data_IF_475292504010
#
_entry.id   IF_475292504010
#
_cell.length_a   1.000
_cell.length_b   1.000
_cell.length_c   1.000
_cell.angle_alpha   90.00
_cell.angle_beta   90.00
_cell.angle_gamma   90.00
#
_symmetry.space_group_name_H-M   'P 1'
#
loop_
_entity.id
_entity.type
_entity.pdbx_description
1 polymer ?
#
# COMPACT_ATOMS: atom_id res chain seq x y z
N UNK A 1 5.95 -9.97 4.59
CA UNK A 1 6.69 -9.85 2.88
C UNK A 1 7.77 -10.22 3.03
N UNK A 2 7.88 -11.21 1.71
CA UNK A 2 9.69 -11.64 1.95
C UNK A 2 9.95 -11.81 0.64
N UNK A 3 10.99 -11.26 -0.09
CA UNK A 3 11.96 -11.41 -1.68
C UNK A 3 11.93 -13.11 -1.76
N UNK A 4 11.71 -13.25 -3.06
CA UNK A 4 11.84 -15.20 -3.53
C UNK A 4 13.63 -15.88 -3.25
N UNK A 5 14.27 -14.98 -2.15
CA UNK A 5 15.13 -15.26 -2.37
C UNK A 5 15.34 -15.66 -0.67
N UNK A 6 14.16 -15.73 0.30
CA UNK A 6 14.63 -15.63 1.99
C UNK A 6 15.21 -15.06 2.57
N UNK A 7 16.23 -14.26 2.46
CA UNK A 7 16.98 -13.33 2.87
C UNK A 7 16.67 -11.73 3.12
N UNK A 8 15.04 -12.38 3.85
CA UNK A 8 14.82 -11.08 4.95
C UNK A 8 15.83 -10.88 5.97
N UNK A 9 16.79 -10.28 5.59
CA UNK A 9 17.92 -9.54 6.72
C UNK A 9 17.26 -9.43 8.11
N UNK A 10 17.19 -10.09 8.86
CA UNK A 10 16.25 -10.35 10.27
C UNK A 10 17.12 -9.41 11.09
N UNK A 11 18.07 -8.75 10.46
CA UNK A 11 19.36 -7.80 11.47
C UNK A 11 18.00 -6.31 10.66
N UNK A 12 17.17 -6.02 11.66
CA UNK A 12 16.83 -4.69 11.69
C UNK A 12 17.70 -3.49 12.13
N UNK A 13 18.64 -2.75 11.19
CA UNK A 13 19.84 -2.10 11.50
C UNK A 13 19.05 -1.01 11.96
N UNK A 14 19.45 -0.29 12.77
CA UNK A 14 18.53 0.71 14.16
C UNK A 14 19.74 1.57 14.80
N UNK A 15 19.24 2.94 14.63
CA UNK A 15 19.77 4.06 14.94
C UNK A 15 20.29 3.90 16.50
N UNK A 16 21.57 3.86 16.46
CA UNK A 16 22.09 4.50 18.13
C UNK A 16 21.93 5.41 18.78
N UNK A 17 20.37 5.27 19.89
CA UNK A 17 19.93 6.26 20.51
C UNK A 17 20.55 7.50 21.21
N UNK A 18 21.61 7.19 22.19
CA UNK A 18 22.72 8.18 22.28
C UNK A 18 22.96 9.11 21.34
N UNK A 19 23.63 8.81 20.54
CA UNK A 19 23.81 9.83 19.07
C UNK A 19 22.24 10.48 18.54
N UNK A 20 21.45 10.03 18.31
CA UNK A 20 20.15 10.60 18.26
C UNK A 20 19.59 11.70 19.09
N UNK A 21 19.85 11.43 20.39
CA UNK A 21 19.86 12.55 21.66
C UNK A 21 21.04 13.62 21.43
N UNK A 22 21.94 13.55 20.59
CA UNK A 22 23.10 14.17 20.76
C UNK A 22 23.81 13.99 21.95
N UNK A 23 23.86 13.04 22.50
CA UNK A 23 25.30 12.22 23.71
C UNK A 23 25.97 11.24 23.10
N UNK A 24 26.86 11.27 23.75
CA UNK A 24 28.19 10.35 22.96
C UNK A 24 27.72 9.01 23.53
N UNK A 25 27.97 8.14 22.59
CA UNK A 25 27.99 6.74 22.65
C UNK A 25 28.93 5.57 23.31
N UNK A 26 28.36 5.31 24.50
CA UNK A 26 30.02 4.80 25.64
C UNK A 26 30.36 3.47 24.57
N UNK A 27 29.61 2.84 23.54
CA UNK A 27 30.30 1.82 23.06
C UNK A 27 31.28 2.22 21.42
N UNK A 28 31.20 3.23 21.70
CA UNK A 28 32.15 3.70 20.34
C UNK A 28 31.99 2.68 19.12
N UNK A 29 32.88 2.43 18.52
CA UNK A 29 32.64 1.54 17.47
C UNK A 29 32.27 0.40 17.21
N UNK A 30 32.56 -0.36 18.50
CA UNK A 30 31.98 -1.60 19.17
C UNK A 30 30.16 -1.64 19.44
N UNK A 31 29.67 -0.15 19.08
CA UNK A 31 28.14 -0.33 18.73
C UNK A 31 27.58 -0.56 17.34
N UNK A 32 26.62 -2.23 18.02
CA UNK A 32 25.73 -2.70 17.23
C UNK A 32 24.81 -2.21 16.24
N UNK A 33 24.40 -0.92 16.97
CA UNK A 33 23.22 0.12 16.15
C UNK A 33 24.59 1.02 15.35
N UNK A 34 23.86 2.06 14.24
CA UNK A 34 24.39 2.83 13.49
C UNK A 34 24.44 4.64 14.03
N UNK A 35 25.45 4.47 13.94
CA UNK A 35 26.07 5.77 14.23
C UNK A 35 25.68 7.15 13.34
N UNK A 36 25.17 8.20 12.96
CA UNK A 36 24.66 8.89 12.25
C UNK A 36 24.74 10.16 12.46
N UNK A 37 25.13 11.40 11.96
CA UNK A 37 24.89 12.08 12.62
C UNK A 37 23.89 13.38 12.40
N UNK A 38 23.07 13.58 13.40
CA UNK A 38 21.58 14.10 13.92
C UNK A 38 21.19 15.47 12.82
N UNK A 39 22.39 16.13 12.12
CA UNK A 39 22.21 16.72 11.12
C UNK A 39 21.85 16.35 9.68
N UNK A 40 22.58 15.44 9.61
CA UNK A 40 21.89 14.63 8.64
C UNK A 40 21.13 13.79 8.70
N UNK A 41 20.51 13.35 9.41
CA UNK A 41 19.27 12.56 9.79
C UNK A 41 18.21 13.54 9.94
N UNK A 42 18.39 14.94 10.42
CA UNK A 42 17.00 15.99 9.92
C UNK A 42 16.99 16.25 8.47
N UNK A 43 17.93 16.36 7.85
CA UNK A 43 17.94 16.80 6.36
C UNK A 43 17.40 14.98 5.53
N UNK A 44 17.72 13.93 6.48
CA UNK A 44 17.11 12.84 5.31
C UNK A 44 15.79 12.52 5.63
N UNK A 45 15.38 13.16 7.14
CA UNK A 45 14.03 12.87 7.62
C UNK A 45 12.86 14.03 6.99
N UNK A 46 13.74 15.13 6.50
CA UNK A 46 13.39 16.29 5.99
C UNK A 46 13.05 15.91 4.54
N UNK A 47 14.04 15.73 4.10
CA UNK A 47 14.17 14.98 2.40
C UNK A 47 13.28 13.98 2.35
N UNK A 48 12.82 13.22 3.12
CA UNK A 48 11.85 11.91 3.18
C UNK A 48 10.80 12.09 3.70
N UNK A 49 10.16 13.35 4.56
CA UNK A 49 9.16 14.14 5.05
C UNK A 49 8.63 14.27 4.08
N UNK A 50 9.08 14.58 2.54
CA UNK A 50 8.38 14.08 1.40
C UNK A 50 7.86 12.92 1.07
N UNK A 51 7.24 12.54 2.61
CA UNK A 51 7.18 11.04 2.84
C UNK A 51 6.40 10.41 2.33
N UNK A 52 6.95 9.04 1.63
CA UNK A 52 5.83 7.76 1.47
C UNK A 52 4.42 7.97 2.26
N UNK A 53 3.65 8.64 1.53
CA UNK A 53 1.92 8.48 1.83
C UNK A 53 1.61 7.01 2.06
N UNK A 54 1.26 6.87 3.53
CA UNK A 54 0.31 5.58 3.55
C UNK A 54 -1.50 5.75 3.50
N UNK A 55 -1.83 4.59 2.85
CA UNK A 55 -3.20 4.49 2.83
C UNK A 55 -3.85 4.47 4.45
N UNK A 56 -3.69 5.03 5.30
CA UNK A 56 -4.43 4.79 6.77
C UNK A 56 -4.36 6.29 7.13
N UNK A 57 -5.84 6.46 7.64
CA UNK A 57 -6.68 7.70 8.02
C UNK A 57 -5.27 7.79 9.49
N UNK A 58 -5.10 7.32 10.22
CA UNK A 58 -4.49 7.88 11.51
C UNK A 58 -3.10 8.09 10.85
N UNK A 59 -2.26 7.41 10.22
CA UNK A 59 -1.02 7.38 10.09
C UNK A 59 -0.50 8.88 8.95
N UNK A 60 -1.64 9.05 8.31
CA UNK A 60 -1.42 10.53 7.56
C UNK A 60 -2.28 11.61 8.42
N UNK A 61 -2.55 11.68 9.72
CA UNK A 61 -3.57 12.79 10.60
C UNK A 61 -3.12 14.02 10.49
N UNK A 62 -1.30 13.86 10.60
CA UNK A 62 -0.68 15.23 10.56
C UNK A 62 -0.52 15.72 8.79
N UNK A 63 -0.95 14.89 7.90
CA UNK A 63 -0.48 15.43 6.57
C UNK A 63 -1.53 16.73 6.00
N UNK A 64 -1.44 17.58 5.02
CA UNK A 64 -2.41 18.65 4.58
C UNK A 64 -3.31 17.96 3.86
N UNK A 65 -4.16 18.13 3.98
CA UNK A 65 -5.08 17.81 2.57
C UNK A 65 -5.81 19.14 2.05
N UNK A 66 -6.61 18.55 0.98
CA UNK A 66 -7.29 19.77 0.34
C UNK A 66 -8.94 20.28 1.12
N UNK A 67 -8.73 21.56 0.90
CA UNK A 67 -10.04 22.04 1.13
C UNK A 67 -11.34 21.29 1.63
N UNK A 68 -12.30 21.04 2.54
CA UNK A 68 -13.12 19.86 3.18
C UNK A 68 -14.48 20.18 1.80
N UNK A 69 -14.48 21.42 1.51
CA UNK A 69 -15.54 22.60 0.77
C UNK A 69 -15.26 22.07 -0.48
N UNK A 70 -13.88 21.70 -1.22
CA UNK A 70 -13.86 21.50 -2.77
C UNK A 70 -14.36 19.62 -2.60
N UNK A 71 -15.40 19.72 -3.71
CA UNK A 71 -15.58 18.25 -4.40
C UNK A 71 -14.36 17.89 -5.37
N UNK A 72 -13.99 16.65 -5.50
CA UNK A 72 -12.39 16.44 -6.36
C UNK A 72 -13.19 15.11 -6.63
N UNK A 73 -13.27 15.02 -8.20
CA UNK A 73 -13.16 14.08 -9.42
C UNK A 73 -12.48 13.21 -9.37
N UNK A 74 -12.05 11.77 -8.52
CA UNK A 74 -11.22 10.92 -9.15
C UNK A 74 -11.36 10.06 -10.01
N UNK A 75 -11.23 9.61 -10.97
CA UNK A 75 -11.14 8.27 -12.40
C UNK A 75 -10.11 7.58 -11.41
N UNK A 76 -10.94 6.22 -12.27
CA UNK A 76 -10.20 4.75 -11.67
C UNK A 76 -8.92 4.90 -12.64
N UNK A 77 -8.02 3.71 -11.72
CA UNK A 77 -6.96 3.68 -12.75
C UNK A 77 -7.16 3.14 -14.10
N UNK A 78 -6.27 3.61 -15.25
CA UNK A 78 -7.00 2.68 -16.64
C UNK A 78 -8.01 3.21 -17.09
N UNK A 79 -9.22 4.20 -16.45
CA UNK A 79 -10.73 4.26 -17.24
C UNK A 79 -10.38 5.79 -16.90
N UNK A 80 -11.08 6.92 -18.04
CA UNK A 80 -11.69 7.58 -18.13
C UNK A 80 -13.04 7.79 -17.62
N UNK A 81 -14.10 6.98 -17.69
CA UNK A 81 -15.29 6.47 -17.74
C UNK A 81 -16.31 6.31 -16.67
N UNK A 82 -15.22 5.88 -15.76
CA UNK A 82 -15.44 5.85 -14.45
C UNK A 82 -15.00 6.30 -13.34
N UNK A 83 -15.76 7.41 -12.14
CA UNK A 83 -15.06 8.40 -11.41
C UNK A 83 -15.64 8.35 -9.84
N UNK A 84 -15.55 8.62 -9.02
CA UNK A 84 -16.40 8.78 -7.88
C UNK A 84 -15.26 10.06 -7.11
N UNK A 85 -16.61 11.10 -7.09
CA UNK A 85 -16.09 12.40 -6.31
C UNK A 85 -15.79 12.18 -5.11
N UNK A 86 -15.23 12.77 -4.21
CA UNK A 86 -14.72 12.75 -3.02
C UNK A 86 -14.27 14.31 -2.33
N UNK A 87 -14.52 14.36 -1.11
CA UNK A 87 -14.60 16.11 -0.42
C UNK A 87 -12.63 15.89 -0.15
N UNK A 88 -12.55 17.11 -0.41
CA UNK A 88 -10.90 17.87 -0.61
C UNK A 88 -10.31 17.10 0.61
N UNK A 89 -11.17 16.86 1.45
CA UNK A 89 -10.80 16.73 3.39
C UNK A 89 -10.51 15.11 3.70
N UNK A 90 -10.49 14.12 2.34
CA UNK A 90 -10.43 12.97 2.42
C UNK A 90 -8.89 12.82 1.17
N UNK A 91 -8.58 13.77 0.67
CA UNK A 91 -7.01 14.10 -0.59
C UNK A 91 -5.69 14.52 0.50
N UNK A 92 -4.91 13.79 0.21
CA UNK A 92 -3.96 14.29 0.56
C UNK A 92 -3.02 15.25 -0.28
N UNK A 93 -2.66 16.38 0.10
CA UNK A 93 -2.03 17.81 -0.90
C UNK A 93 -0.80 16.83 -1.15
N UNK A 94 -0.64 16.41 -2.88
CA UNK A 94 -0.02 15.89 -3.62
C UNK A 94 0.64 16.79 -4.58
N UNK A 95 1.61 16.93 -5.39
CA UNK A 95 1.66 17.55 -6.62
C UNK A 95 0.67 17.37 -7.90
N UNK A 96 -0.36 16.21 -7.64
CA UNK A 96 -1.58 16.23 -8.51
C UNK A 96 -2.46 17.00 -7.99
N UNK A 97 -3.04 17.07 -6.94
CA UNK A 97 -3.39 17.60 -5.71
C UNK A 97 -3.74 18.95 -6.42
N UNK A 98 -2.38 19.64 -6.10
CA UNK A 98 -1.60 21.31 -6.12
C UNK A 98 -2.59 21.53 -7.82
N UNK A 99 -2.61 20.67 -8.67
CA UNK A 99 -2.39 20.62 -10.27
C UNK A 99 -4.00 21.08 -10.67
N UNK A 100 -4.64 19.97 -9.77
CA UNK A 100 -6.26 19.66 -9.63
C UNK A 100 -7.04 21.16 -9.04
N UNK A 101 -6.37 21.62 -8.16
CA UNK A 101 -6.84 22.95 -6.93
C UNK A 101 -6.59 23.90 -7.85
N UNK A 102 -5.27 24.65 -8.55
CA UNK A 102 -5.61 25.61 -9.46
C UNK A 102 -6.07 25.32 -10.76
N UNK A 103 -6.62 24.22 -11.19
CA UNK A 103 -7.80 24.15 -12.33
C UNK A 103 -9.20 24.21 -11.70
N UNK A 104 -9.38 24.18 -10.36
CA UNK A 104 -10.95 24.01 -9.64
C UNK A 104 -10.97 25.88 -9.62
N UNK A 105 -10.13 26.47 -9.27
CA UNK A 105 -9.84 27.97 -8.91
C UNK A 105 -10.23 28.52 -10.35
N UNK A 106 -9.59 28.29 -11.23
CA UNK A 106 -9.62 28.67 -12.79
C UNK A 106 -11.07 28.64 -13.50
N UNK A 107 -11.69 27.12 -12.65
CA UNK A 107 -13.03 27.10 -13.51
C UNK A 107 -14.49 27.40 -12.18
N UNK A 108 -13.68 28.70 -11.51
CA UNK A 108 -14.98 29.33 -10.97
C UNK A 108 -15.15 28.29 -9.74
N UNK A 109 -14.46 27.37 -8.99
CA UNK A 109 -14.68 26.67 -8.00
C UNK A 109 -15.71 25.83 -8.66
N UNK A 110 -15.47 24.70 -9.69
CA UNK A 110 -16.23 23.89 -10.41
C UNK A 110 -15.49 22.71 -10.26
N UNK A 111 -16.10 21.59 -10.38
CA UNK A 111 -15.15 19.99 -10.63
C UNK A 111 -14.45 20.40 -11.96
N UNK A 112 -13.30 20.33 -12.30
CA UNK A 112 -12.77 20.30 -13.66
C UNK A 112 -12.95 19.01 -14.32
N UNK A 113 -13.48 19.66 -15.64
CA UNK A 113 -14.15 19.23 -16.64
C UNK A 113 -12.77 18.59 -17.70
N UNK A 114 -11.77 19.25 -18.23
CA UNK A 114 -10.98 18.99 -18.79
C UNK A 114 -9.97 17.95 -18.07
N UNK A 115 -9.34 18.22 -16.93
CA UNK A 115 -8.35 17.53 -16.37
C UNK A 115 -9.13 16.38 -15.35
N UNK A 116 -9.28 15.47 -16.27
CA UNK A 116 -9.12 14.31 -15.65
C UNK A 116 -8.14 13.43 -14.95
N UNK A 117 -8.22 13.74 -13.13
CA UNK A 117 -7.01 13.29 -12.45
C UNK A 117 -7.64 11.61 -11.89
N UNK A 118 -6.36 10.53 -11.95
CA UNK A 118 -6.83 9.13 -11.33
C UNK A 118 -6.48 9.08 -10.11
N UNK A 119 -6.86 8.30 -9.60
CA UNK A 119 -5.96 7.75 -8.43
C UNK A 119 -4.89 7.09 -8.70
N UNK A 120 -3.66 7.29 -7.53
CA UNK A 120 -2.00 7.04 -7.40
C UNK A 120 -2.32 5.22 -7.37
N UNK A 121 -2.18 4.69 -8.44
CA UNK A 121 -2.00 3.04 -8.25
C UNK A 121 -1.44 2.80 -7.01
N UNK A 122 -0.15 2.98 -6.31
CA UNK A 122 0.69 2.94 -5.35
C UNK A 122 -0.27 2.98 -4.19
N UNK A 123 -0.41 3.97 -4.36
CA UNK A 123 -1.23 4.68 -2.82
C UNK A 123 -2.37 3.84 -2.93
N UNK A 124 -3.80 3.42 -3.66
CA UNK A 124 -4.55 2.43 -3.73
C UNK A 124 -4.64 1.59 -3.63
N UNK A 125 -3.70 0.61 -4.70
CA UNK A 125 -3.28 -0.61 -4.35
C UNK A 125 -2.61 -1.50 -3.46
N UNK A 126 -1.53 -0.52 -3.15
CA UNK A 126 -0.45 -1.23 -2.15
C UNK A 126 -0.22 -0.90 -0.87
N UNK A 127 -1.76 0.10 -0.53
CA UNK A 127 -1.24 0.99 0.70
C UNK A 127 -0.01 2.33 0.98
N UNK A 128 0.57 2.15 -0.34
CA UNK A 128 1.52 3.19 0.35
C UNK A 128 2.15 3.92 -1.20
N UNK A 129 2.92 5.13 -1.09
CA UNK A 129 3.54 5.38 -2.38
C UNK A 129 4.49 6.66 -1.54
N UNK A 130 5.25 5.66 -2.29
CA UNK A 130 7.17 6.39 -1.90
C UNK A 130 7.39 8.07 -2.50
N UNK A 131 6.31 8.30 -3.49
CA UNK A 131 6.51 9.69 -4.27
C UNK A 131 6.51 10.19 -3.24
N UNK A 132 5.23 10.56 -1.77
CA UNK A 132 4.53 10.61 -0.60
C UNK A 132 3.72 12.53 -1.73
N UNK A 133 4.11 13.76 -1.64
CA UNK A 133 3.62 15.19 -1.48
C UNK A 133 3.89 15.04 -3.29
N UNK A 134 5.26 14.86 -3.63
CA UNK A 134 5.88 14.63 -4.91
C UNK A 134 5.05 13.83 -5.99
N UNK A 135 3.63 13.13 -5.58
CA UNK A 135 3.15 12.29 -6.41
C UNK A 135 2.42 13.30 -7.41
N UNK A 136 2.60 13.12 -8.52
CA UNK A 136 1.75 13.46 -9.81
C UNK A 136 0.31 12.78 -9.88
N UNK A 137 -0.39 12.13 -9.11
CA UNK A 137 -1.73 11.60 -9.13
C UNK A 137 -2.20 11.39 -7.93
N UNK A 138 -3.49 11.81 -7.40
CA UNK A 138 -4.45 11.85 -6.44
C UNK A 138 -4.43 10.83 -5.26
N UNK A 139 -3.89 11.26 -4.15
CA UNK A 139 -3.62 10.22 -2.85
C UNK A 139 -5.44 9.87 -1.89
N UNK A 140 -6.01 9.16 -2.54
CA UNK A 140 -7.21 9.08 -1.54
C UNK A 140 -7.35 8.73 -0.46
N UNK A 141 -7.87 9.06 0.72
CA UNK A 141 -8.06 7.89 1.86
C UNK A 141 -9.43 7.72 1.98
N UNK A 142 -9.56 6.28 2.12
CA UNK A 142 -10.75 5.36 1.67
C UNK A 142 -11.54 6.31 2.88
N UNK A 143 -12.92 6.52 2.47
CA UNK A 143 -13.91 6.67 3.20
C UNK A 143 -14.42 5.67 4.32
N UNK A 144 -15.24 5.65 5.54
CA UNK A 144 -15.74 4.11 6.01
C UNK A 144 -16.76 3.54 5.19
N UNK A 145 -17.50 3.97 4.29
CA UNK A 145 -17.77 3.44 3.10
C UNK A 145 -16.78 2.22 2.52
N UNK A 146 -16.08 2.72 1.91
CA UNK A 146 -15.19 1.90 1.28
C UNK A 146 -14.38 1.15 1.79
N UNK A 147 -14.12 1.20 3.22
CA UNK A 147 -13.69 0.23 4.36
C UNK A 147 -14.17 -1.13 4.41
N UNK A 148 -15.46 -0.09 4.60
CA UNK A 148 -16.50 -2.00 4.82
C UNK A 148 -16.98 -2.66 3.71
N UNK A 149 -16.97 -1.90 2.69
CA UNK A 149 -16.92 -2.82 1.43
C UNK A 149 -15.37 -3.55 0.94
N UNK A 150 -14.56 -2.73 1.14
CA UNK A 150 -13.42 -3.93 0.93
C UNK A 150 -13.15 -4.74 2.10
N UNK A 151 -13.57 -4.37 3.48
CA UNK A 151 -13.48 -5.76 4.34
C UNK A 151 -14.22 -7.24 4.00
N UNK A 152 -15.66 -6.48 3.53
CA UNK A 152 -16.46 -7.69 2.83
C UNK A 152 -15.68 -8.83 1.58
N UNK A 153 -15.33 -7.74 0.61
CA UNK A 153 -14.92 -7.96 -0.65
C UNK A 153 -13.72 -9.28 -0.05
N UNK A 154 -12.82 -9.11 0.77
CA UNK A 154 -11.53 -9.86 1.29
C UNK A 154 -12.37 -10.74 2.06
N UNK A 155 -13.08 -10.67 2.90
CA UNK A 155 -14.21 -11.82 2.91
C UNK A 155 -14.66 -12.50 2.51
N UNK A 156 -15.46 -12.34 1.59
CA UNK A 156 -15.83 -13.17 -0.02
C UNK A 156 -15.32 -13.50 -0.73
N UNK A 157 -13.50 -13.18 -0.88
CA UNK A 157 -12.22 -13.84 -1.52
C UNK A 157 -11.88 -14.58 -0.83
N UNK A 158 -11.54 -14.77 0.25
CA UNK A 158 -10.75 -15.64 1.36
C UNK A 158 -12.24 -17.00 1.53
N UNK A 159 -13.23 -16.29 1.71
CA UNK A 159 -14.37 -17.76 1.54
C UNK A 159 -14.28 -18.24 0.29
N UNK A 160 -14.02 -17.83 -0.27
CA UNK A 160 -13.94 -18.16 -2.49
C UNK A 160 -12.90 -19.22 -2.02
N UNK A 161 -11.08 -18.40 -2.02
CA UNK A 161 -10.29 -19.17 -1.74
C UNK A 161 -9.97 -20.71 -1.10
N UNK A 162 -10.88 -20.30 0.08
CA UNK A 162 -10.89 -21.42 1.26
C UNK A 162 -11.62 -22.90 0.31
N UNK A 163 -13.04 -22.53 -0.25
CA UNK A 163 -13.42 -23.38 -1.27
C UNK A 163 -13.11 -24.04 -1.77
N UNK A 164 -12.12 -23.10 -2.73
CA UNK A 164 -11.40 -23.85 -3.73
C UNK A 164 -10.14 -24.69 -3.29
N UNK A 165 -9.90 -24.78 -2.45
CA UNK A 165 -8.75 -25.30 -1.65
C UNK A 165 -8.94 -26.53 -0.93
N UNK A 166 -10.49 -26.36 -0.19
CA UNK A 166 -10.84 -27.62 0.27
C UNK A 166 -11.89 -28.52 -0.93
N UNK A 167 -12.35 -28.09 -2.05
CA UNK A 167 -12.09 -28.83 -3.32
C UNK A 167 -10.85 -29.71 -3.79
N UNK A 168 -9.84 -29.39 -3.69
CA UNK A 168 -8.87 -30.12 -4.72
C UNK A 168 -7.92 -30.96 -3.58
N UNK A 169 -7.81 -29.96 -2.28
CA UNK A 169 -7.81 -31.48 -1.20
C UNK A 169 -8.05 -32.99 -1.14
N UNK A 170 -10.16 -32.54 -1.82
CA UNK A 170 -10.60 -33.71 -1.47
C UNK A 170 -10.35 -34.45 -2.71
N UNK A 171 -10.05 -34.09 -3.73
CA UNK A 171 -9.24 -35.02 -5.06
C UNK A 171 -7.81 -35.73 -4.86
N UNK A 172 -7.04 -35.34 -3.96
CA UNK A 172 -5.77 -35.69 -3.91
C UNK A 172 -5.68 -37.09 -2.79
N UNK A 173 -6.42 -37.15 -2.57
CA UNK A 173 -6.24 -38.94 -1.94
C UNK A 173 -7.26 -40.29 -2.33
N UNK A 174 -6.82 -40.31 -3.59
CA UNK A 174 -7.41 -41.30 -4.80
C UNK A 174 -6.41 -42.57 -5.30
N UNK A 175 -4.99 -42.68 -5.09
CA UNK A 175 -4.28 -43.30 -5.50
C UNK A 175 -3.90 -44.28 -4.61
N UNK A 176 -4.91 -45.33 -4.77
CA UNK A 176 -4.08 -46.72 -3.89
C UNK A 176 -4.53 -48.07 -4.70
N UNK A 177 -3.75 -48.78 -5.29
CA UNK A 177 -3.62 -50.34 -5.82
C UNK A 177 -4.22 -50.61 -6.97
N UNK A 178 -3.61 -51.13 -7.99
CA UNK A 178 -3.91 -51.90 -9.09
C UNK A 178 -2.74 -53.24 -8.55
N UNK A 179 -3.50 -54.10 -7.49
CA UNK A 179 -2.81 -55.21 -7.33
C UNK A 179 -2.83 -56.52 -8.39
N UNK A 180 -1.48 -56.44 -8.74
CA UNK A 180 -1.05 -57.50 -9.95
C UNK A 180 -1.56 -59.17 -9.19
N UNK A 181 -2.32 -59.37 -9.44
CA UNK A 181 -2.82 -61.32 -9.41
C UNK A 181 -2.53 -62.04 -10.51
N UNK A 182 -1.30 -62.50 -10.60
CA UNK A 182 -1.29 -64.01 -11.10
C UNK A 182 -2.53 -64.90 -11.84
N UNK A 183 -2.13 -65.46 -13.14
CA UNK A 183 -3.04 -65.95 -14.13
C UNK A 183 -2.33 -66.93 -14.32
N UNK A 184 -1.59 -68.14 -13.78
CA UNK A 184 -0.94 -69.86 -13.99
C UNK A 184 -2.50 -70.15 -14.62
N UNK A 185 -1.32 -70.30 -15.77
CA UNK A 185 -1.31 -72.23 -16.27
C UNK A 185 -2.27 -72.88 -15.94
N UNK A 186 -3.65 -73.39 -16.97
CA UNK A 186 -3.83 -74.78 -17.22
C UNK A 186 -3.63 -75.34 -18.49
N UNK A 187 -2.85 -76.00 -19.03
CA UNK A 187 -3.13 -76.56 -20.50
C UNK A 187 -3.58 -78.19 -20.48
N UNK A 188 -4.77 -78.84 -20.69
CA UNK A 188 -5.31 -80.38 -20.59
C UNK A 188 -4.98 -80.86 -21.97
#
# INVERSE_FOLDING_TARGET
MFNDHGDNFKMKFKLCAPILEGAECEKGEECEDIHCSVSELEAVRENSANATHINNIEAMADVPRLPADMTVRVFNQNSFDTWRDYPGGNLLITEGAKAYQKQYEQEMNSVPTRKRMQHCAHFRLKDMCRLGESCRFLHVLPTEQELKERKEAEAAEAAAQAAAKAMEEAVGEGDMKLDEKDAGMKIE
#
